data_IF_787918095468
#
_entry.id   IF_787918095468
#
_cell.length_a   1.000
_cell.length_b   1.000
_cell.length_c   1.000
_cell.angle_alpha   90.00
_cell.angle_beta   90.00
_cell.angle_gamma   90.00
#
_symmetry.space_group_name_H-M   'P 1'
#
loop_
_entity.id
_entity.type
_entity.pdbx_description
1 polymer ?
#
# COMPACT_ATOMS: atom_id res chain seq x y z
N UNK A 1 1.60 -23.32 19.35
CA UNK A 1 0.14 -24.35 19.02
C UNK A 1 -0.56 -22.75 19.85
N UNK A 2 -1.15 -21.68 18.70
CA UNK A 2 -1.97 -20.63 19.47
C UNK A 2 -3.37 -20.94 19.47
N UNK A 3 -4.15 -20.88 20.40
CA UNK A 3 -4.96 -21.17 20.83
C UNK A 3 -6.43 -20.71 19.95
N UNK A 4 -6.96 -21.48 18.79
CA UNK A 4 -8.21 -20.99 17.92
C UNK A 4 -9.62 -19.86 18.48
N UNK A 5 -9.74 -19.94 20.13
CA UNK A 5 -10.55 -19.62 20.55
C UNK A 5 -10.82 -17.61 20.77
N UNK A 6 -10.21 -16.83 19.91
CA UNK A 6 -10.67 -15.87 19.54
C UNK A 6 -11.24 -15.50 18.33
N UNK A 7 -11.93 -16.41 17.72
CA UNK A 7 -13.06 -15.72 16.61
C UNK A 7 -14.50 -15.67 16.94
N UNK A 8 -14.17 -14.25 17.86
CA UNK A 8 -15.80 -14.19 18.41
C UNK A 8 -16.55 -13.60 17.48
N UNK A 9 -17.41 -14.42 17.00
CA UNK A 9 -18.64 -14.26 16.17
C UNK A 9 -19.50 -13.62 17.66
N UNK A 10 -19.59 -12.82 17.53
CA UNK A 10 -20.44 -11.49 17.67
C UNK A 10 -22.03 -11.68 17.10
N UNK A 11 -22.46 -12.49 17.55
CA UNK A 11 -24.30 -12.37 17.43
C UNK A 11 -24.78 -11.47 18.35
N UNK A 12 -25.17 -10.08 18.24
CA UNK A 12 -25.99 -9.89 18.54
C UNK A 12 -26.23 -7.89 18.53
N UNK A 13 -27.43 -7.80 17.87
CA UNK A 13 -27.61 -6.82 16.97
C UNK A 13 -28.00 -5.84 18.60
N UNK A 14 -27.84 -5.25 19.06
CA UNK A 14 -27.82 -3.48 19.66
C UNK A 14 -27.15 -2.52 19.38
N UNK A 15 -28.43 -1.54 18.96
CA UNK A 15 -27.77 -0.33 18.38
C UNK A 15 -26.35 0.80 19.00
N UNK A 16 -25.45 0.00 18.44
CA UNK A 16 -23.80 0.59 18.15
C UNK A 16 -23.42 0.89 17.35
N UNK A 17 -22.53 1.77 16.77
CA UNK A 17 -22.45 1.54 15.62
C UNK A 17 -20.87 1.26 15.45
N UNK A 18 -20.55 0.12 14.80
CA UNK A 18 -19.46 -0.60 14.83
C UNK A 18 -18.25 0.37 14.01
N UNK A 19 -17.06 0.79 14.66
CA UNK A 19 -16.34 1.20 14.12
C UNK A 19 -15.35 1.05 13.23
N UNK A 20 -14.84 0.63 12.52
CA UNK A 20 -13.50 0.15 12.15
C UNK A 20 -12.05 0.97 11.70
N UNK A 21 -10.88 0.81 11.79
CA UNK A 21 -9.99 1.20 11.37
C UNK A 21 -9.19 1.61 10.07
N UNK A 22 -8.88 2.25 9.57
CA UNK A 22 -8.56 2.86 8.15
C UNK A 22 -7.66 1.43 7.65
N UNK A 23 -8.30 0.08 6.51
CA UNK A 23 -7.76 -0.96 6.33
C UNK A 23 -6.43 -0.41 5.29
N UNK A 24 -6.62 0.62 4.56
CA UNK A 24 -5.85 0.87 3.77
C UNK A 24 -4.14 1.81 3.67
N UNK A 25 -4.67 2.27 4.98
CA UNK A 25 -3.20 2.98 5.80
C UNK A 25 -2.16 1.56 5.66
N UNK A 26 -1.60 0.43 5.58
CA UNK A 26 -0.81 -0.23 5.75
C UNK A 26 0.30 0.48 4.55
N UNK A 27 1.45 0.02 5.07
CA UNK A 27 2.40 0.10 3.59
C UNK A 27 2.72 -0.98 2.96
N UNK A 28 2.19 -1.87 3.06
CA UNK A 28 2.06 -2.74 1.94
C UNK A 28 1.39 -2.55 0.98
N UNK A 29 -0.55 -1.80 1.22
CA UNK A 29 -1.33 -1.34 0.47
C UNK A 29 -0.83 -0.56 -0.33
N UNK A 30 0.45 0.50 -0.44
CA UNK A 30 1.26 1.31 -1.41
C UNK A 30 1.69 0.90 -2.38
N UNK A 31 1.96 -0.69 -2.04
CA UNK A 31 2.66 -1.20 -3.23
C UNK A 31 1.81 -2.24 -4.32
N UNK A 32 0.62 -2.53 -3.98
CA UNK A 32 -0.83 -2.99 -4.70
C UNK A 32 -1.32 -1.66 -5.85
N UNK A 33 -1.65 -2.00 -6.68
CA UNK A 33 -1.93 -1.58 -7.65
C UNK A 33 -0.93 -1.53 -9.31
N UNK A 34 -1.49 -0.62 -9.99
CA UNK A 34 -0.70 -0.81 -11.11
C UNK A 34 0.45 -0.72 -11.23
N UNK A 35 1.53 -1.45 -12.27
CA UNK A 35 3.23 -1.40 -11.77
C UNK A 35 3.71 -0.43 -11.86
N UNK A 36 4.90 -0.09 -11.26
CA UNK A 36 5.49 1.04 -11.24
C UNK A 36 6.12 1.60 -12.57
N UNK A 37 5.87 2.60 -12.75
CA UNK A 37 6.41 3.01 -14.41
C UNK A 37 5.03 3.01 -15.44
N UNK A 38 3.68 2.59 -15.15
CA UNK A 38 2.59 3.14 -15.91
C UNK A 38 2.33 4.24 -15.68
N UNK A 39 2.16 4.94 -16.83
CA UNK A 39 0.88 6.62 -16.58
C UNK A 39 0.31 6.60 -15.64
N UNK A 40 -0.02 7.81 -15.21
CA UNK A 40 -0.78 7.76 -14.20
C UNK A 40 -0.78 6.77 -12.67
N UNK A 41 0.17 5.67 -12.68
CA UNK A 41 0.41 4.88 -11.67
C UNK A 41 1.24 5.97 -10.31
N UNK A 42 0.66 5.64 -9.25
CA UNK A 42 0.95 5.97 -8.00
C UNK A 42 1.97 4.98 -6.76
N UNK A 43 1.91 3.88 -7.64
CA UNK A 43 2.28 2.32 -6.78
C UNK A 43 4.00 2.63 -6.43
N UNK A 44 4.11 2.56 -5.24
CA UNK A 44 5.32 2.56 -4.41
C UNK A 44 6.20 1.60 -4.95
N UNK A 45 7.78 1.47 -5.56
CA UNK A 45 8.43 0.76 -5.95
C UNK A 45 9.01 -0.30 -4.97
N UNK A 46 9.59 -1.82 -4.94
CA UNK A 46 10.06 -1.98 -3.80
C UNK A 46 11.56 -1.77 -4.01
N UNK A 47 12.22 -0.66 -3.29
CA UNK A 47 13.26 -0.45 -3.40
C UNK A 47 14.37 -0.75 -2.12
N UNK A 48 15.75 -1.18 -1.96
CA UNK A 48 16.02 -1.54 -1.22
C UNK A 48 16.55 -0.59 -0.15
N UNK A 49 16.71 0.44 -0.52
CA UNK A 49 16.93 2.16 0.22
C UNK A 49 16.08 3.38 -0.63
N UNK A 50 16.27 4.42 -0.10
CA UNK A 50 15.32 5.51 -0.56
C UNK A 50 16.70 6.26 -0.60
N UNK A 51 17.53 6.45 -1.78
CA UNK A 51 18.34 7.53 -1.98
C UNK A 51 17.85 7.96 -3.36
N UNK A 52 19.20 9.04 -4.36
CA UNK A 52 19.41 9.85 -5.32
C UNK A 52 19.60 8.92 -6.51
N UNK A 53 20.56 7.55 -5.72
CA UNK A 53 20.91 6.29 -6.59
C UNK A 53 20.11 5.14 -6.75
N UNK A 54 18.90 5.22 -6.51
CA UNK A 54 17.79 4.10 -6.19
C UNK A 54 16.51 4.40 -7.36
N UNK A 55 16.41 4.18 -8.00
CA UNK A 55 14.91 4.08 -9.10
C UNK A 55 14.33 5.77 -8.87
N UNK A 56 15.57 6.64 -8.96
CA UNK A 56 15.26 8.25 -9.88
C UNK A 56 15.16 8.92 -10.92
N UNK A 57 16.14 8.20 -11.32
CA UNK A 57 16.23 8.53 -12.99
C UNK A 57 15.42 8.50 -14.31
N UNK A 58 15.74 7.53 -15.22
CA UNK A 58 15.24 7.26 -16.08
C UNK A 58 13.60 6.99 -15.57
N UNK A 59 12.53 7.38 -16.38
CA UNK A 59 11.27 7.30 -16.61
C UNK A 59 10.20 7.79 -15.28
N UNK A 60 11.13 8.55 -14.00
CA UNK A 60 10.89 9.17 -13.13
C UNK A 60 10.80 10.89 -13.89
N UNK A 61 12.05 11.51 -14.62
CA UNK A 61 11.90 13.23 -14.55
C UNK A 61 12.26 12.83 -16.33
N UNK A 62 11.61 14.55 -16.69
CA UNK A 62 11.62 14.26 -17.80
C UNK A 62 13.43 14.94 -18.83
N UNK A 63 13.88 15.26 -17.67
CA UNK A 63 15.41 15.43 -17.91
C UNK A 63 16.13 14.22 -18.32
N UNK A 64 15.72 12.91 -17.79
CA UNK A 64 16.62 11.67 -17.84
C UNK A 64 15.81 10.19 -19.16
N UNK A 65 15.33 10.69 -20.12
CA UNK A 65 15.40 10.53 -21.53
C UNK A 65 13.21 10.44 -21.34
N UNK A 66 12.42 10.04 -20.32
CA UNK A 66 11.07 10.41 -20.64
C UNK A 66 10.97 10.26 -18.92
N UNK A 67 9.26 10.77 -19.07
CA UNK A 67 8.59 10.84 -17.38
C UNK A 67 7.20 10.11 -17.70
N UNK A 68 7.40 8.99 -16.84
CA UNK A 68 6.02 8.33 -16.94
C UNK A 68 5.43 8.58 -15.67
#
# INVERSE_FOLDING_TARGET
>A
MIDPSSFVCVNKMKSGVLLRGLKNSREAVKHFGPAPGVPHSHSKPYVRSKGRKFEKARGKRKSRGFKV
#
